data_IF_859300118486
#
_entry.id   IF_859300118486
#
_cell.length_a   1.000
_cell.length_b   1.000
_cell.length_c   1.000
_cell.angle_alpha   90.00
_cell.angle_beta   90.00
_cell.angle_gamma   90.00
#
_symmetry.space_group_name_H-M   'P 1'
#
loop_
_entity.id
_entity.type
_entity.pdbx_description
1 polymer ?
#
# COMPACT_ATOMS: atom_id res chain seq x y z
N UNK A 1 -9.39 26.21 -22.08
CA UNK A 1 -8.22 26.44 -22.20
C UNK A 1 -7.06 25.08 -21.12
N UNK A 2 -6.55 24.65 -21.99
CA UNK A 2 -5.29 23.71 -21.64
C UNK A 2 -4.12 24.37 -20.90
N UNK A 3 -3.52 24.30 -19.70
CA UNK A 3 -2.41 24.27 -19.10
C UNK A 3 -1.52 22.93 -18.42
N UNK A 4 -0.34 23.05 -19.52
CA UNK A 4 0.62 22.07 -19.45
C UNK A 4 1.23 22.48 -18.18
N UNK A 5 1.97 21.57 -17.42
CA UNK A 5 2.72 21.58 -16.27
C UNK A 5 3.45 20.42 -15.86
N UNK A 6 4.84 20.64 -15.45
CA UNK A 6 5.93 19.10 -15.16
C UNK A 6 5.42 19.34 -13.81
N UNK A 7 5.52 18.04 -13.22
CA UNK A 7 5.43 17.48 -11.56
C UNK A 7 6.50 17.54 -11.28
N UNK A 8 7.92 17.65 -11.96
CA UNK A 8 9.44 17.40 -11.51
C UNK A 8 9.77 18.57 -10.12
N UNK A 9 8.44 20.17 -10.34
CA UNK A 9 9.11 21.04 -9.78
C UNK A 9 7.19 21.35 -9.38
N UNK A 10 6.70 20.85 -8.61
CA UNK A 10 5.88 21.06 -7.77
C UNK A 10 5.42 22.71 -7.71
N UNK A 11 6.17 22.93 -7.31
CA UNK A 11 5.79 24.73 -7.22
C UNK A 11 5.40 25.58 -8.47
N UNK A 12 5.65 24.79 -9.43
CA UNK A 12 4.92 25.21 -10.57
C UNK A 12 3.39 25.35 -11.10
N UNK A 13 2.57 24.65 -9.62
CA UNK A 13 1.46 24.35 -10.28
C UNK A 13 0.88 25.25 -8.88
N UNK A 14 0.84 26.44 -8.95
CA UNK A 14 0.28 27.71 -8.96
C UNK A 14 0.26 28.46 -9.41
N UNK A 15 -1.06 29.30 -8.72
CA UNK A 15 -1.82 30.40 -9.34
C UNK A 15 -2.86 30.04 -10.32
N UNK A 16 -3.31 28.85 -10.62
CA UNK A 16 -4.14 28.38 -11.42
C UNK A 16 -5.50 27.97 -10.88
N UNK A 17 -6.76 27.87 -11.56
CA UNK A 17 -7.95 28.01 -10.64
C UNK A 17 -8.85 26.76 -11.86
N UNK A 18 -8.89 25.81 -11.36
CA UNK A 18 -9.24 24.59 -12.90
C UNK A 18 -10.36 23.64 -11.69
N UNK A 19 -10.86 23.08 -12.99
CA UNK A 19 -12.01 22.06 -12.50
C UNK A 19 -11.57 20.66 -12.91
N UNK A 20 -10.85 20.13 -13.90
CA UNK A 20 -10.31 19.01 -13.76
C UNK A 20 -8.59 19.31 -14.09
N UNK A 21 -7.85 17.97 -13.51
CA UNK A 21 -6.73 17.59 -14.08
C UNK A 21 -6.17 16.27 -14.55
N UNK A 22 -5.71 16.42 -15.50
CA UNK A 22 -4.87 14.78 -15.97
C UNK A 22 -3.46 14.88 -15.18
N UNK A 23 -3.06 13.86 -14.57
CA UNK A 23 -1.54 13.50 -14.51
C UNK A 23 -1.38 12.24 -15.03
N UNK A 24 -0.11 12.34 -15.20
CA UNK A 24 0.17 10.92 -16.34
C UNK A 24 1.32 10.73 -15.91
N UNK A 25 1.94 9.46 -15.58
CA UNK A 25 2.77 8.49 -14.82
C UNK A 25 3.34 9.49 -13.47
N UNK A 26 2.03 9.17 -12.51
CA UNK A 26 2.23 9.93 -10.69
C UNK A 26 3.31 8.71 -10.59
N UNK A 27 3.37 7.88 -10.64
CA UNK A 27 4.21 6.90 -9.74
C UNK A 27 5.34 6.70 -10.10
N UNK A 28 6.34 7.05 -11.70
CA UNK A 28 7.50 7.25 -12.07
C UNK A 28 8.32 7.94 -10.65
N UNK A 29 7.49 9.01 -10.32
CA UNK A 29 8.10 10.04 -9.54
C UNK A 29 8.43 9.09 -8.06
N UNK A 30 9.09 9.92 -7.05
CA UNK A 30 9.26 9.36 -5.65
C UNK A 30 8.06 10.02 -5.01
N UNK A 31 7.74 8.87 -3.91
CA UNK A 31 6.32 8.95 -3.45
C UNK A 31 6.31 9.88 -3.11
N UNK A 32 7.22 10.95 -1.56
CA UNK A 32 7.16 12.14 -1.10
C UNK A 32 6.54 13.81 -2.28
N UNK A 33 7.32 13.57 -3.51
CA UNK A 33 7.33 14.23 -4.31
C UNK A 33 5.36 14.11 -4.81
N UNK A 34 5.17 13.10 -5.14
CA UNK A 34 3.77 12.81 -6.03
C UNK A 34 2.88 13.47 -5.06
N UNK A 35 3.12 13.26 -3.54
CA UNK A 35 2.37 13.53 -2.78
C UNK A 35 2.21 15.22 -2.74
N UNK A 36 3.06 15.80 -2.93
CA UNK A 36 3.59 16.63 -3.05
C UNK A 36 2.54 17.85 -4.21
N UNK A 37 2.97 16.94 -5.25
CA UNK A 37 2.54 17.46 -6.53
C UNK A 37 0.94 17.36 -6.53
N UNK A 38 0.43 15.91 -6.13
CA UNK A 38 -1.00 15.57 -5.94
C UNK A 38 -1.73 16.97 -4.72
N UNK A 39 -1.35 17.23 -3.39
CA UNK A 39 -1.85 18.23 -3.00
C UNK A 39 -2.09 19.73 -3.74
N UNK A 40 -0.75 20.16 -4.23
CA UNK A 40 -0.99 21.14 -5.10
C UNK A 40 -1.84 21.18 -6.16
N UNK A 41 -2.00 20.12 -6.63
CA UNK A 41 -3.31 20.18 -7.85
C UNK A 41 -4.59 20.31 -7.29
N UNK A 42 -4.82 19.23 -5.81
CA UNK A 42 -6.01 19.79 -5.43
C UNK A 42 -6.24 21.30 -4.89
N UNK A 43 -5.10 21.58 -4.51
CA UNK A 43 -5.44 23.16 -3.91
C UNK A 43 -6.11 23.81 -5.00
N UNK A 44 -6.04 23.09 -6.73
CA UNK A 44 -6.05 24.25 -8.09
C UNK A 44 -7.63 24.08 -8.12
N UNK A 45 -8.17 22.81 -7.32
CA UNK A 45 -9.44 22.37 -8.11
C UNK A 45 -10.27 23.33 -7.60
N UNK A 46 -11.10 24.07 -8.03
CA UNK A 46 -11.82 25.11 -6.98
C UNK A 46 -12.41 26.23 -8.43
N UNK A 47 -12.42 25.46 -9.47
CA UNK A 47 -13.58 25.98 -10.87
C UNK A 47 -14.68 25.67 -10.90
N UNK A 48 -15.56 26.21 -10.04
CA UNK A 48 -16.77 26.14 -10.39
C UNK A 48 -17.39 26.46 -11.41
N UNK A 49 -18.23 25.13 -12.00
CA UNK A 49 -19.04 25.36 -13.18
C UNK A 49 -20.37 24.54 -13.21
N UNK A 50 -21.38 24.73 -13.47
CA UNK A 50 -22.18 24.09 -13.52
C UNK A 50 -22.83 22.94 -14.41
N UNK A 51 -22.74 21.79 -13.87
CA UNK A 51 -22.82 20.40 -14.25
C UNK A 51 -21.44 19.58 -14.16
N UNK A 52 -20.36 20.79 -13.49
CA UNK A 52 -19.14 20.07 -14.23
C UNK A 52 -18.93 19.20 -12.21
N UNK A 53 -18.14 18.26 -12.31
CA UNK A 53 -17.75 17.54 -10.91
C UNK A 53 -16.17 17.72 -11.25
N UNK A 54 -15.80 18.51 -10.59
CA UNK A 54 -14.33 18.73 -10.63
C UNK A 54 -13.92 17.18 -10.16
N UNK A 55 -12.63 17.06 -10.86
CA UNK A 55 -11.67 15.53 -10.30
C UNK A 55 -10.05 15.80 -11.22
N UNK A 56 -9.93 14.46 -10.80
CA UNK A 56 -8.40 14.36 -11.27
C UNK A 56 -8.23 13.08 -12.05
N UNK A 57 -7.86 13.17 -13.12
CA UNK A 57 -7.64 11.57 -13.73
C UNK A 57 -6.13 11.25 -13.62
N UNK A 58 -5.77 9.98 -13.11
CA UNK A 58 -4.36 9.53 -13.11
C UNK A 58 -4.16 8.11 -14.29
N UNK A 59 -3.27 8.46 -14.94
CA UNK A 59 -2.57 7.02 -15.71
C UNK A 59 -1.24 7.05 -14.82
N UNK A 60 -1.17 5.50 -15.23
CA UNK A 60 0.36 5.59 -14.56
C UNK A 60 0.79 4.16 -14.49
N UNK A 61 1.90 3.66 -14.96
CA UNK A 61 1.91 2.62 -14.86
C UNK A 61 2.58 2.48 -13.24
N UNK A 62 2.00 0.81 -12.71
CA UNK A 62 2.46 0.18 -11.36
C UNK A 62 3.98 -0.03 -10.75
N UNK A 63 4.04 1.51 -10.59
CA UNK A 63 5.83 1.20 -9.86
C UNK A 63 6.22 0.74 -8.26
N UNK A 64 5.47 -0.68 -7.94
CA UNK A 64 5.68 -0.93 -6.62
C UNK A 64 4.50 -0.39 -5.92
N UNK A 65 4.41 -0.10 -4.30
CA UNK A 65 3.61 0.31 -3.28
C UNK A 65 4.00 1.41 -3.51
N UNK A 66 3.87 2.22 -4.15
CA UNK A 66 4.41 4.23 -4.24
C UNK A 66 2.78 4.88 -3.76
N UNK A 67 3.02 6.03 -4.82
CA UNK A 67 1.67 6.95 -3.69
C UNK A 67 0.66 6.47 -4.76
N UNK A 68 0.20 5.87 -5.76
CA UNK A 68 -0.45 5.41 -6.50
C UNK A 68 -1.29 4.24 -4.81
N UNK A 69 -0.83 3.72 -4.94
CA UNK A 69 -1.20 2.18 -4.04
C UNK A 69 -1.22 2.69 -3.19
N UNK A 70 -0.68 3.87 -2.31
CA UNK A 70 -0.99 4.29 -1.05
C UNK A 70 -2.26 5.02 -1.08
N UNK A 71 -2.58 5.64 -1.78
CA UNK A 71 -3.64 6.56 -2.01
C UNK A 71 -5.07 5.73 -2.49
N UNK A 72 -5.07 5.12 -3.82
CA UNK A 72 -6.16 4.60 -4.36
C UNK A 72 -6.69 2.87 -3.60
N UNK A 73 -5.68 2.39 -3.48
CA UNK A 73 -6.05 1.26 -2.37
C UNK A 73 -5.51 1.31 -1.27
N UNK A 74 -4.62 1.31 -0.93
CA UNK A 74 -4.39 1.19 0.88
C UNK A 74 -5.39 2.07 1.05
N UNK A 75 -5.15 3.19 1.40
CA UNK A 75 -5.70 4.53 1.83
C UNK A 75 -7.29 4.11 1.87
N UNK A 76 -8.28 3.70 0.69
CA UNK A 76 -9.36 3.09 0.57
C UNK A 76 -9.83 1.90 1.03
N UNK A 77 -8.84 0.54 1.43
CA UNK A 77 -8.85 0.12 2.37
C UNK A 77 -9.06 -0.10 3.71
N UNK A 78 -8.57 0.97 4.25
CA UNK A 78 -8.34 0.99 5.49
C UNK A 78 -9.23 2.38 5.98
N UNK A 79 -9.87 3.18 5.06
CA UNK A 79 -11.13 4.06 4.60
C UNK A 79 -12.15 3.69 4.11
N UNK A 80 -12.97 2.58 4.01
CA UNK A 80 -13.83 2.34 2.87
C UNK A 80 -14.85 3.49 2.49
N UNK A 81 -14.95 4.26 3.57
CA UNK A 81 -15.77 5.83 2.95
C UNK A 81 -15.35 6.70 1.95
N UNK A 82 -13.72 6.33 1.68
CA UNK A 82 -13.11 7.11 0.67
C UNK A 82 -13.79 6.19 -0.70
N UNK A 83 -13.42 4.82 -1.05
CA UNK A 83 -14.79 4.64 -1.74
C UNK A 83 -15.59 5.49 -2.93
N UNK A 84 -16.27 6.64 -2.26
CA UNK A 84 -16.78 7.46 -2.57
C UNK A 84 -15.91 8.79 -3.73
N UNK A 85 -14.77 8.85 -3.60
CA UNK A 85 -14.07 9.87 -3.98
C UNK A 85 -12.93 9.13 -4.53
N UNK A 86 -12.63 8.07 -4.68
CA UNK A 86 -11.10 7.38 -5.32
C UNK A 86 -11.66 5.89 -5.93
N UNK A 87 -11.52 6.09 -7.27
CA UNK A 87 -11.63 5.07 -8.33
C UNK A 87 -10.44 4.34 -8.72
N UNK A 88 -10.31 3.45 -8.73
CA UNK A 88 -9.20 2.82 -9.32
C UNK A 88 -9.57 1.75 -10.68
N UNK A 89 -8.79 1.79 -11.62
CA UNK A 89 -9.44 0.98 -13.04
C UNK A 89 -7.70 0.42 -13.42
N UNK A 90 -7.20 -0.78 -13.65
CA UNK A 90 -6.59 -2.00 -13.67
C UNK A 90 -6.81 -2.34 -15.35
N UNK A 91 -6.04 -2.31 -15.58
CA UNK A 91 -6.09 -3.14 -17.32
C UNK A 91 -4.40 -3.29 -17.42
N UNK A 92 -4.40 -4.41 -18.22
CA UNK A 92 -3.35 -5.49 -18.45
C UNK A 92 -3.18 -5.01 -20.16
N UNK A 93 -2.06 -4.83 -20.78
CA UNK A 93 -1.26 -4.59 -22.10
C UNK A 93 -1.77 -5.75 -22.54
N UNK A 94 -1.87 -7.21 -22.20
CA UNK A 94 -2.97 -8.17 -22.72
C UNK A 94 -4.12 -7.38 -23.51
N UNK A 95 -5.35 -6.92 -22.64
CA UNK A 95 -6.52 -6.39 -23.22
C UNK A 95 -6.33 -5.28 -24.65
N UNK A 96 -4.87 -5.01 -24.43
CA UNK A 96 -4.77 -3.94 -25.52
C UNK A 96 -3.85 -4.81 -27.18
N UNK A 97 -3.24 -6.01 -26.86
CA UNK A 97 -3.00 -6.88 -27.96
C UNK A 97 -3.32 -6.69 -29.39
N UNK A 98 -4.58 -6.56 -29.39
CA UNK A 98 -5.11 -6.07 -30.78
C UNK A 98 -3.88 -4.76 -31.53
N UNK A 99 -4.15 -3.91 -30.96
CA UNK A 99 -3.45 -2.62 -31.33
C UNK A 99 -2.25 -2.59 -31.21
N UNK A 100 -1.32 -3.36 -30.69
CA UNK A 100 0.19 -3.44 -30.86
C UNK A 100 1.09 -4.34 -31.79
N UNK A 101 2.08 -4.19 -32.15
CA UNK A 101 2.73 -5.17 -32.80
C UNK A 101 2.57 -6.25 -32.22
N UNK A 102 3.06 -7.39 -33.27
CA UNK A 102 2.71 -8.98 -32.95
C UNK A 102 3.77 -9.41 -32.25
N UNK A 103 5.16 -8.52 -31.88
CA UNK A 103 6.64 -9.03 -31.10
C UNK A 103 6.69 -8.23 -30.14
N UNK A 104 5.49 -7.32 -29.94
CA UNK A 104 6.07 -5.87 -28.63
C UNK A 104 5.71 -7.20 -26.96
N UNK A 105 4.64 -7.63 -27.29
CA UNK A 105 4.39 -8.46 -25.48
C UNK A 105 5.24 -9.38 -26.08
N UNK A 106 5.59 -10.62 -26.73
CA UNK A 106 6.73 -11.32 -26.50
C UNK A 106 8.30 -11.11 -25.91
N UNK A 107 8.51 -9.62 -26.62
CA UNK A 107 9.58 -8.93 -26.24
C UNK A 107 9.72 -8.54 -24.73
N UNK A 108 8.64 -8.50 -24.46
CA UNK A 108 8.57 -7.51 -23.14
C UNK A 108 8.95 -8.91 -22.11
N UNK A 109 8.22 -9.65 -22.39
CA UNK A 109 8.07 -11.27 -21.74
C UNK A 109 9.33 -11.73 -21.84
N UNK A 110 10.37 -12.11 -22.69
CA UNK A 110 11.43 -12.60 -22.87
C UNK A 110 12.62 -11.70 -22.07
N UNK A 111 12.14 -10.16 -22.03
CA UNK A 111 13.14 -9.28 -21.36
C UNK A 111 13.11 -8.87 -20.14
N UNK A 112 11.96 -9.07 -19.14
CA UNK A 112 11.82 -8.47 -18.30
C UNK A 112 11.41 -9.79 -17.43
N UNK A 113 12.16 -9.64 -16.21
CA UNK A 113 12.21 -10.44 -14.78
C UNK A 113 10.19 -10.24 -14.48
N UNK A 114 9.96 -11.72 -13.75
CA UNK A 114 8.66 -11.77 -13.49
C UNK A 114 7.94 -10.52 -12.88
N UNK A 115 8.31 -10.10 -11.92
CA UNK A 115 8.06 -9.46 -10.91
C UNK A 115 7.43 -7.98 -11.68
N UNK A 116 8.74 -7.02 -13.11
CA UNK A 116 7.71 -6.40 -14.38
C UNK A 116 6.92 -6.59 -14.87
N UNK A 117 7.09 -8.17 -15.35
CA UNK A 117 5.81 -9.00 -16.08
C UNK A 117 4.89 -8.29 -15.38
N UNK A 118 4.65 -8.72 -13.82
CA UNK A 118 3.29 -8.48 -13.22
C UNK A 118 2.69 -7.18 -13.29
N UNK A 119 4.15 -5.69 -13.08
CA UNK A 119 4.18 -4.81 -13.03
C UNK A 119 3.28 -4.14 -14.37
N UNK A 120 4.67 -3.98 -15.30
CA UNK A 120 4.34 -3.58 -16.41
C UNK A 120 3.09 -4.25 -17.86
N UNK A 121 3.46 -5.81 -17.45
CA UNK A 121 2.29 -6.20 -18.55
C UNK A 121 0.29 -6.49 -17.70
N UNK A 122 0.99 -6.74 -16.80
CA UNK A 122 -0.50 -7.36 -16.35
C UNK A 122 -1.27 -5.83 -15.36
N UNK A 123 -0.44 -4.68 -14.99
CA UNK A 123 -0.73 -3.45 -14.50
C UNK A 123 -1.28 -4.06 -13.19
N UNK A 124 -0.16 -4.39 -12.24
CA UNK A 124 -0.43 -4.87 -10.82
C UNK A 124 0.65 -4.46 -9.95
N UNK A 125 0.10 -3.72 -8.80
CA UNK A 125 0.88 -3.56 -7.75
C UNK A 125 2.03 -4.70 -7.08
N UNK A 126 2.88 -4.77 -7.49
CA UNK A 126 4.11 -5.91 -6.71
C UNK A 126 5.12 -5.00 -5.99
N UNK A 127 5.53 -5.80 -5.34
CA UNK A 127 7.27 -5.32 -4.59
C UNK A 127 8.31 -5.26 -6.18
N UNK A 128 8.71 -4.00 -6.22
CA UNK A 128 9.71 -3.91 -7.66
C UNK A 128 11.28 -3.34 -6.81
N UNK A 129 11.24 -3.41 -5.43
CA UNK A 129 12.39 -2.78 -4.70
C UNK A 129 13.46 -4.23 -4.41
N UNK A 130 14.94 -3.84 -5.41
CA UNK A 130 15.57 -4.50 -5.50
C UNK A 130 15.71 -4.99 -3.49
N UNK A 131 16.17 -6.00 -3.32
CA UNK A 131 16.63 -6.41 -1.63
C UNK A 131 15.17 -7.20 -1.15
N UNK A 132 14.51 -7.48 -2.03
CA UNK A 132 13.54 -8.25 -1.28
C UNK A 132 13.96 -9.34 -0.84
N UNK A 133 14.19 -9.67 0.72
CA UNK A 133 14.27 -11.02 1.66
C UNK A 133 13.44 -12.15 0.73
N UNK A 134 12.18 -11.82 0.99
CA UNK A 134 10.98 -12.49 0.75
C UNK A 134 10.52 -12.71 -0.68
N UNK A 135 10.99 -13.15 -1.81
CA UNK A 135 10.71 -13.11 -3.14
C UNK A 135 9.66 -13.67 -3.20
N UNK A 136 8.96 -15.03 -2.43
CA UNK A 136 8.07 -15.53 -2.68
C UNK A 136 7.05 -14.94 -2.22
N UNK A 137 7.08 -14.17 -1.09
CA UNK A 137 5.76 -13.74 -0.35
C UNK A 137 4.37 -13.29 -1.17
N UNK A 138 3.42 -14.03 -1.29
CA UNK A 138 2.04 -13.39 -1.61
C UNK A 138 1.09 -13.12 -0.76
N UNK A 139 0.78 -12.17 -0.48
CA UNK A 139 -0.53 -11.19 0.53
C UNK A 139 -1.35 -12.31 0.51
N UNK A 140 -1.61 -12.71 -0.73
CA UNK A 140 -3.11 -13.60 -0.42
C UNK A 140 -3.08 -15.23 -0.11
N UNK A 141 -1.89 -15.64 -0.61
CA UNK A 141 -1.19 -16.70 -0.07
C UNK A 141 -0.84 -17.28 1.25
N UNK A 142 -0.29 -16.15 1.81
CA UNK A 142 0.53 -15.98 2.69
C UNK A 142 -0.16 -15.35 4.03
N UNK A 143 -1.27 -14.78 4.16
CA UNK A 143 -2.08 -14.30 4.96
C UNK A 143 -3.40 -15.23 5.35
N UNK A 144 -3.11 -15.28 6.79
CA UNK A 144 -4.10 -16.30 7.55
C UNK A 144 -4.77 -15.37 8.58
N UNK A 145 -6.30 -15.59 8.67
CA UNK A 145 -7.17 -15.04 9.49
C UNK A 145 -7.19 -15.83 10.91
N UNK A 146 -5.84 -16.61 11.43
CA UNK A 146 -5.52 -17.23 12.43
C UNK A 146 -5.77 -16.20 13.73
N UNK A 147 -6.50 -16.88 14.57
CA UNK A 147 -6.77 -16.26 16.01
C UNK A 147 -5.83 -17.18 16.75
N UNK A 148 -5.27 -16.95 17.47
CA UNK A 148 -4.75 -17.28 19.23
C UNK A 148 -6.24 -18.23 19.68
N UNK A 149 -5.85 -19.43 20.74
CA UNK A 149 -7.12 -20.03 21.09
C UNK A 149 -6.40 -20.20 22.59
N UNK A 150 -7.29 -20.17 23.43
CA UNK A 150 -7.53 -20.60 24.89
C UNK A 150 -6.43 -21.46 24.92
N UNK A 151 -5.24 -21.28 26.09
CA UNK A 151 -4.43 -22.42 26.49
C UNK A 151 -3.07 -22.74 25.05
N UNK A 152 -3.59 -22.12 23.87
CA UNK A 152 -2.29 -22.12 23.43
C UNK A 152 -1.01 -21.43 23.60
N UNK A 153 0.27 -22.16 23.68
CA UNK A 153 1.58 -21.68 23.63
C UNK A 153 1.62 -20.42 23.21
N UNK A 154 2.37 -19.20 23.27
CA UNK A 154 2.68 -18.07 22.85
C UNK A 154 3.99 -18.19 22.53
N UNK A 155 4.36 -17.38 20.78
CA UNK A 155 5.67 -17.59 20.73
C UNK A 155 5.90 -16.21 20.28
N UNK A 156 6.59 -15.07 21.09
CA UNK A 156 6.68 -14.07 21.02
C UNK A 156 8.16 -13.73 20.05
N UNK A 157 8.32 -12.99 18.81
CA UNK A 157 9.36 -12.70 17.90
C UNK A 157 9.17 -11.41 18.57
N UNK A 158 10.42 -10.42 18.69
CA UNK A 158 10.25 -9.13 19.06
C UNK A 158 11.54 -8.31 18.55
N UNK A 159 11.52 -7.14 17.92
CA UNK A 159 12.42 -6.56 17.48
C UNK A 159 12.60 -4.87 17.98
N UNK A 160 13.65 -4.84 18.91
CA UNK A 160 13.91 -3.93 19.63
C UNK A 160 14.93 -2.53 19.04
N UNK A 161 13.79 -1.91 18.41
CA UNK A 161 14.47 -0.69 17.71
C UNK A 161 13.62 0.93 18.79
N UNK A 162 14.28 1.80 18.65
CA UNK A 162 13.95 2.87 19.66
C UNK A 162 12.67 3.85 19.05
N UNK A 163 11.82 3.54 19.88
CA UNK A 163 10.74 4.89 19.34
C UNK A 163 9.62 3.71 18.02
N UNK A 164 10.06 2.48 17.65
CA UNK A 164 9.37 1.85 16.63
C UNK A 164 9.53 0.50 16.81
N UNK A 165 9.47 0.14 18.31
CA UNK A 165 9.76 -1.58 18.39
C UNK A 165 8.57 -2.38 17.37
N UNK A 166 8.62 -3.67 17.15
CA UNK A 166 7.39 -4.31 16.47
C UNK A 166 7.55 -5.58 17.48
N UNK A 167 6.79 -6.82 17.22
CA UNK A 167 6.67 -7.96 17.81
C UNK A 167 5.48 -8.63 17.13
N UNK A 168 6.34 -9.88 16.74
CA UNK A 168 4.95 -10.54 16.61
C UNK A 168 4.64 -11.71 17.22
N UNK A 169 3.36 -12.62 16.96
CA UNK A 169 2.91 -13.76 18.15
C UNK A 169 2.23 -14.61 17.19
N UNK A 170 3.27 -15.77 17.86
CA UNK A 170 3.11 -16.84 16.57
C UNK A 170 2.44 -17.99 17.92
N UNK A 171 1.50 -18.67 17.10
CA UNK A 171 1.18 -20.08 17.74
C UNK A 171 1.96 -20.95 16.96
N UNK A 172 2.10 -22.31 17.46
CA UNK A 172 2.67 -23.77 16.25
C UNK A 172 1.14 -24.75 16.55
N UNK A 173 1.06 -24.95 15.19
CA UNK A 173 -0.36 -25.80 15.12
C UNK A 173 0.59 -26.69 13.79
N UNK A 174 0.40 -28.17 14.24
CA UNK A 174 0.84 -29.35 13.09
C UNK A 174 2.19 -29.19 12.65
N UNK A 175 2.77 -28.56 14.43
CA UNK A 175 4.23 -28.26 13.73
C UNK A 175 5.01 -26.95 12.94
N UNK A 176 3.83 -26.00 12.22
CA UNK A 176 4.12 -25.17 11.79
C UNK A 176 3.70 -23.79 12.52
N UNK A 177 4.69 -22.87 12.10
CA UNK A 177 4.18 -21.53 12.92
C UNK A 177 3.34 -20.93 11.90
N UNK A 178 2.34 -20.26 12.94
CA UNK A 178 1.48 -19.26 12.48
C UNK A 178 1.49 -17.89 13.09
N UNK A 179 1.52 -16.48 12.04
CA UNK A 179 1.57 -15.33 13.07
C UNK A 179 -0.47 -15.09 13.12
N UNK A 180 -0.90 -15.07 14.32
CA UNK A 180 -2.10 -14.35 15.04
C UNK A 180 -1.90 -13.45 15.56
N UNK A 181 -1.18 -12.66 15.70
CA UNK A 181 -0.58 -10.91 15.81
C UNK A 181 0.28 -10.13 15.54
N UNK A 182 0.09 -8.71 15.26
CA UNK A 182 1.39 -8.26 15.21
C UNK A 182 0.98 -7.12 15.99
N UNK A 183 1.86 -6.59 16.47
CA UNK A 183 2.29 -5.56 17.56
C UNK A 183 3.12 -4.60 16.64
N UNK A 184 3.05 -3.38 16.21
CA UNK A 184 3.41 -2.51 15.51
C UNK A 184 3.77 -0.66 16.30
N UNK A 185 4.75 0.32 15.94
CA UNK A 185 4.38 1.50 16.46
C UNK A 185 4.82 1.69 17.93
N UNK A 186 5.87 0.39 18.47
CA UNK A 186 5.60 0.73 20.13
C UNK A 186 6.82 1.24 20.59
N UNK A 187 6.49 2.44 21.19
CA UNK A 187 7.84 3.34 21.61
C UNK A 187 8.47 2.64 22.17
N UNK A 188 8.46 1.66 23.35
CA UNK A 188 9.72 1.57 24.18
C UNK A 188 9.22 -0.21 24.85
N UNK A 189 10.52 -0.81 25.32
CA UNK A 189 10.43 -2.26 26.47
C UNK A 189 9.55 -2.05 26.87
N UNK A 190 9.06 -1.35 27.79
CA UNK A 190 8.24 -1.21 28.87
C UNK A 190 6.17 -0.74 28.06
N UNK A 191 6.95 -0.11 27.62
CA UNK A 191 5.45 -0.61 26.34
C UNK A 191 4.89 -1.41 26.01
N UNK A 192 5.78 -2.50 25.35
CA UNK A 192 6.07 -3.62 24.16
C UNK A 192 5.37 -4.72 25.84
N UNK A 193 5.95 -4.70 26.88
CA UNK A 193 5.09 -5.83 27.92
C UNK A 193 3.96 -5.35 28.45
N UNK A 194 3.79 -4.21 28.53
CA UNK A 194 2.61 -3.71 28.52
C UNK A 194 1.31 -4.35 27.65
N UNK A 195 1.78 -3.33 26.65
CA UNK A 195 0.79 -4.05 25.73
C UNK A 195 0.15 -5.01 25.20
N UNK A 196 1.45 -6.86 25.22
CA UNK A 196 1.41 -7.94 25.73
C UNK A 196 0.78 -8.36 26.55
N UNK A 197 1.28 -7.84 28.16
CA UNK A 197 0.45 -8.25 28.75
C UNK A 197 -1.27 -7.89 28.91
N UNK A 198 -1.82 -6.70 28.02
CA UNK A 198 -3.17 -6.22 27.88
C UNK A 198 -3.93 -7.12 26.87
N UNK A 199 -3.34 -7.44 25.79
CA UNK A 199 -3.88 -8.45 24.58
C UNK A 199 -3.57 -9.71 25.27
N UNK A 200 -3.00 -10.46 26.05
CA UNK A 200 -2.97 -11.90 26.16
C UNK A 200 -3.34 -12.24 28.02
N UNK A 201 -2.81 -11.37 28.15
CA UNK A 201 -3.59 -11.88 29.91
C UNK A 201 -4.02 -10.89 30.66
N UNK A 202 -4.78 -11.67 31.49
CA UNK A 202 -6.06 -10.72 32.86
C UNK A 202 -5.28 -10.71 33.74
N UNK A 203 -5.12 -9.40 34.83
CA UNK A 203 -5.53 -9.31 36.21
C UNK A 203 -6.27 -10.04 36.89
N UNK A 204 -6.07 -11.40 37.51
CA UNK A 204 -6.49 -11.96 38.42
C UNK A 204 -5.79 -12.36 40.07
N UNK A 205 -6.73 -11.91 40.98
CA UNK A 205 -6.30 -12.41 42.68
C UNK A 205 -4.55 -12.17 42.76
N UNK A 206 -4.21 -11.00 42.10
CA UNK A 206 -2.84 -10.55 42.22
C UNK A 206 -1.59 -10.99 41.67
N UNK A 207 -2.39 -11.64 40.24
CA UNK A 207 -0.95 -12.04 39.21
C UNK A 207 -1.67 -11.93 37.67
N UNK A 208 -0.91 -11.69 37.31
CA UNK A 208 -1.24 -12.23 35.60
C UNK A 208 -1.95 -13.89 35.07
N UNK A 209 -3.01 -13.69 34.65
CA UNK A 209 -3.20 -15.03 33.71
C UNK A 209 -3.43 -14.58 32.76
N UNK A 210 -3.52 -16.30 31.59
CA UNK A 210 -3.48 -15.90 30.27
C UNK A 210 -5.28 -15.48 30.00
N UNK A 211 -5.55 -14.68 28.63
CA UNK A 211 -6.82 -14.30 28.52
C UNK A 211 -7.25 -15.73 28.18
N UNK A 212 -8.30 -16.31 28.02
CA UNK A 212 -8.98 -17.21 27.93
C UNK A 212 -9.83 -16.63 26.38
#
# INVERSE_FOLDING_TARGET
TTICRSMEKPGSIVGFKIGNAMVDELDVMAAAKAQQAWRKIIARMRYKVDGLRNGIDVTTTPEGFKFVYQQFVKAVREKPELSALYGLIQASTFDNAKNLPADYIPSLMNSYPPELIKAYLRGRFTNLTSGTIYHQFDRRLNNCTDEEQAGEPLYIGMDFNVGKMAAIVHVLRNGEPRAVRELIKVYDTPAMIKRIQEEFWRYEGGRYVASR
#
